data_IF_785076192987
#
_entry.id   IF_785076192987
#
_cell.length_a   1.000
_cell.length_b   1.000
_cell.length_c   1.000
_cell.angle_alpha   90.00
_cell.angle_beta   90.00
_cell.angle_gamma   90.00
#
_symmetry.space_group_name_H-M   'P 1'
#
loop_
_entity.id
_entity.type
_entity.pdbx_description
1 polymer ?
#
# COMPACT_ATOMS: atom_id res chain seq x y z
N UNK A 1 5.70 22.59 14.29
CA UNK A 1 4.37 21.75 14.72
C UNK A 1 3.51 20.86 13.83
N UNK A 2 3.74 19.86 13.91
CA UNK A 2 3.38 18.71 12.85
C UNK A 2 1.77 19.25 12.27
N UNK A 3 0.96 19.28 11.42
CA UNK A 3 -0.33 19.58 11.40
C UNK A 3 -0.75 18.78 12.13
N UNK A 4 -2.09 18.90 13.12
CA UNK A 4 -2.81 18.38 13.47
C UNK A 4 -3.93 17.59 12.24
N UNK A 5 -3.77 16.34 12.63
CA UNK A 5 -4.56 15.37 11.85
C UNK A 5 -6.01 15.70 11.81
N UNK A 6 -6.42 16.86 10.71
CA UNK A 6 -7.63 17.68 10.19
C UNK A 6 -8.55 17.17 10.51
N UNK A 7 -9.05 15.51 10.62
CA UNK A 7 -10.39 15.36 11.20
C UNK A 7 -11.14 15.18 10.22
N UNK A 8 -10.73 15.75 9.15
CA UNK A 8 -11.60 15.85 7.64
C UNK A 8 -11.99 14.03 7.20
N UNK A 9 -10.87 13.21 6.97
CA UNK A 9 -11.51 12.04 6.60
C UNK A 9 -11.75 11.45 7.78
N UNK A 10 -12.75 10.62 7.62
CA UNK A 10 -13.36 9.40 8.20
C UNK A 10 -12.16 8.54 8.47
N UNK A 11 -11.60 8.80 9.88
CA UNK A 11 -10.66 8.20 10.69
C UNK A 11 -11.83 7.08 11.30
N UNK A 12 -11.16 6.17 10.46
CA UNK A 12 -11.72 4.29 11.39
C UNK A 12 -11.27 4.45 12.96
N UNK A 13 -12.56 4.28 13.83
CA UNK A 13 -11.86 4.35 15.19
C UNK A 13 -10.32 3.32 14.85
N UNK A 14 -9.37 3.86 15.90
CA UNK A 14 -8.31 3.33 15.53
C UNK A 14 -8.40 1.57 16.51
N UNK A 15 -8.47 0.35 15.90
CA UNK A 15 -8.99 -0.80 16.45
C UNK A 15 -6.99 -0.87 16.85
N UNK A 16 -7.32 -0.88 18.26
CA UNK A 16 -5.41 -1.49 18.47
C UNK A 16 -5.75 -3.02 18.29
N UNK A 17 -5.00 -3.36 16.97
CA UNK A 17 -4.50 -4.23 16.56
C UNK A 17 -3.13 -4.48 16.35
N UNK A 18 -2.82 -5.15 17.50
CA UNK A 18 -1.36 -5.26 17.30
C UNK A 18 -0.85 -6.70 16.56
N UNK A 19 -0.39 -6.17 15.35
CA UNK A 19 0.07 -7.26 14.43
C UNK A 19 1.24 -7.66 14.62
N UNK A 20 1.28 -9.16 14.14
CA UNK A 20 2.43 -10.45 14.50
C UNK A 20 2.85 -10.57 13.24
N UNK A 21 4.12 -11.21 13.73
CA UNK A 21 4.92 -11.95 12.28
C UNK A 21 4.18 -12.79 11.42
N UNK A 22 4.23 -12.83 10.20
CA UNK A 22 3.47 -13.34 8.96
C UNK A 22 4.49 -13.74 8.17
N UNK A 23 4.26 -15.06 7.56
CA UNK A 23 5.17 -15.39 6.14
C UNK A 23 4.22 -15.65 5.43
N UNK A 24 4.21 -15.41 3.82
CA UNK A 24 3.23 -15.91 2.69
C UNK A 24 3.45 -17.39 2.63
N UNK A 25 2.17 -18.53 2.64
CA UNK A 25 1.80 -19.57 1.99
C UNK A 25 2.03 -20.01 0.75
N UNK A 26 2.11 -19.71 -0.20
CA UNK A 26 2.52 -20.05 -1.43
C UNK A 26 1.02 -20.59 -1.89
N UNK A 27 -0.04 -19.89 -1.65
CA UNK A 27 -1.38 -19.88 -1.85
C UNK A 27 -1.87 -18.33 -2.31
N UNK A 28 -1.92 -18.66 -3.68
CA UNK A 28 -2.21 -17.33 -4.75
C UNK A 28 -2.78 -16.21 -3.90
N UNK A 29 -3.96 -16.63 -4.19
CA UNK A 29 -5.63 -15.70 -3.29
C UNK A 29 -5.33 -15.67 -1.71
N UNK A 30 -4.48 -16.12 -1.05
CA UNK A 30 -4.11 -16.23 0.32
C UNK A 30 -3.32 -15.33 0.63
N UNK A 31 -2.62 -15.26 -0.17
CA UNK A 31 -1.12 -14.58 -0.34
C UNK A 31 -0.91 -12.84 -0.63
N UNK A 32 -1.96 -12.94 -2.06
CA UNK A 32 -2.59 -11.65 -2.33
C UNK A 32 -3.13 -10.89 -0.72
N UNK A 33 -4.04 -11.05 -0.15
CA UNK A 33 -4.44 -10.22 0.97
C UNK A 33 -3.16 -10.36 2.22
N UNK A 34 -2.46 -11.78 2.33
CA UNK A 34 -1.41 -11.12 3.06
C UNK A 34 -0.34 -10.27 2.63
N UNK A 35 -0.45 -9.47 1.25
CA UNK A 35 0.42 -8.90 1.13
C UNK A 35 -0.16 -7.18 1.01
N UNK A 36 -1.06 -7.48 1.04
CA UNK A 36 -2.37 -5.96 1.12
C UNK A 36 -2.03 -5.84 2.94
N UNK A 37 -2.34 -6.76 3.91
CA UNK A 37 -2.42 -6.78 5.14
C UNK A 37 -1.00 -6.14 5.24
N UNK A 38 0.39 -6.56 5.12
CA UNK A 38 1.60 -6.41 4.95
C UNK A 38 1.88 -5.12 5.08
N UNK A 39 1.48 -4.73 3.31
CA UNK A 39 1.75 -3.27 3.06
C UNK A 39 0.66 -2.13 3.87
N UNK A 40 -0.64 -2.39 4.09
CA UNK A 40 -1.49 -1.14 5.09
C UNK A 40 -0.37 -1.19 6.14
N UNK A 41 0.19 -2.55 7.15
CA UNK A 41 0.78 -2.40 8.19
C UNK A 41 1.79 -1.65 8.33
N UNK A 42 2.68 -1.87 7.14
CA UNK A 42 3.85 -1.10 6.86
C UNK A 42 3.59 0.51 6.97
N UNK A 43 2.21 0.68 6.04
CA UNK A 43 2.43 2.06 5.83
C UNK A 43 2.26 2.64 7.24
N UNK A 44 1.06 2.64 8.16
CA UNK A 44 0.77 2.23 9.58
C UNK A 44 1.88 2.60 10.45
N UNK A 45 2.85 1.28 10.76
CA UNK A 45 4.14 1.61 11.42
C UNK A 45 5.18 3.12 10.49
N UNK A 46 5.47 3.09 9.80
CA UNK A 46 5.82 4.50 8.81
C UNK A 46 5.26 5.78 9.25
N UNK A 47 4.64 5.81 9.83
CA UNK A 47 3.17 6.96 10.02
C UNK A 47 2.73 7.36 8.52
N UNK A 48 2.37 6.55 7.82
CA UNK A 48 1.06 6.89 6.90
C UNK A 48 -0.32 6.60 6.86
N UNK A 49 -0.80 7.50 6.20
CA UNK A 49 -2.33 6.47 6.53
C UNK A 49 -2.36 5.82 5.08
N UNK A 50 -2.73 4.55 5.70
CA UNK A 50 -3.06 3.43 4.57
C UNK A 50 -4.60 3.72 4.20
N UNK A 51 -4.43 2.97 2.51
CA UNK A 51 -6.17 2.54 2.19
C UNK A 51 -5.67 0.95 1.15
N UNK A 52 -6.79 0.48 1.07
CA UNK A 52 -7.16 -0.67 0.09
C UNK A 52 -8.95 -1.08 -0.23
N UNK A 53 -8.78 -1.83 -1.11
CA UNK A 53 -10.02 -1.84 -2.30
C UNK A 53 -10.83 -2.06 -1.22
N UNK A 54 -12.60 -1.08 -1.19
CA UNK A 54 -13.53 -1.56 -0.36
C UNK A 54 -13.80 -3.08 -0.31
N UNK A 55 -14.36 -3.91 -1.71
CA UNK A 55 -14.31 -4.94 -1.69
C UNK A 55 -13.44 -5.94 -1.04
N UNK A 56 -11.65 -5.65 -1.35
CA UNK A 56 -11.03 -6.32 -0.39
C UNK A 56 -10.71 -5.95 1.33
N UNK A 57 -11.02 -4.94 1.40
CA UNK A 57 -11.34 -4.73 2.84
C UNK A 57 -12.63 -5.48 3.77
N UNK A 58 -13.32 -6.06 2.81
CA UNK A 58 -14.23 -7.10 3.13
C UNK A 58 -13.95 -8.38 3.22
N UNK A 59 -13.50 -8.56 1.92
CA UNK A 59 -13.54 -10.48 1.10
C UNK A 59 -11.90 -10.98 1.43
N UNK A 60 -11.29 -9.65 2.58
CA UNK A 60 -9.84 -10.87 2.15
C UNK A 60 -9.33 -10.19 3.47
N UNK A 61 -8.53 -11.23 3.74
CA UNK A 61 -8.45 -11.62 5.55
C UNK A 61 -6.85 -11.56 5.87
N UNK A 62 -6.29 -10.75 6.38
CA UNK A 62 -4.91 -10.53 7.63
C UNK A 62 -4.73 -10.95 8.69
N UNK A 63 -3.73 -12.01 9.22
CA UNK A 63 -4.27 -12.71 10.69
C UNK A 63 -5.12 -12.71 11.59
N UNK A 64 -6.42 -13.94 10.75
CA UNK A 64 -7.86 -14.15 10.86
C UNK A 64 -8.38 -12.83 11.04
N UNK A 65 -8.09 -11.73 10.73
CA UNK A 65 -8.96 -10.21 10.60
C UNK A 65 -9.34 -9.91 9.23
N UNK A 66 -10.52 -8.79 8.95
CA UNK A 66 -10.96 -8.65 8.05
C UNK A 66 -9.70 -7.66 7.24
N UNK A 67 -9.43 -7.18 6.59
CA UNK A 67 -8.12 -6.13 5.93
C UNK A 67 -8.85 -4.92 6.37
N UNK A 68 -10.27 -4.32 6.22
CA UNK A 68 -10.88 -3.63 6.44
C UNK A 68 -10.50 -2.45 8.18
N UNK A 69 -9.83 -3.76 9.04
CA UNK A 69 -9.46 -3.64 10.32
C UNK A 69 -8.13 -2.88 10.51
N UNK A 70 -7.26 -2.78 9.48
CA UNK A 70 -5.77 -2.47 8.80
C UNK A 70 -5.68 -1.14 8.56
N UNK A 71 -6.61 -1.35 7.70
CA UNK A 71 -6.67 0.40 6.54
C UNK A 71 -6.94 1.32 7.48
N UNK A 72 -6.53 2.66 6.95
CA UNK A 72 -6.59 3.94 8.23
C UNK A 72 -7.88 5.10 7.22
N UNK A 73 -7.75 4.52 5.90
CA UNK A 73 -8.53 5.38 4.97
C UNK A 73 -9.60 4.58 4.28
N UNK A 74 -10.71 4.41 4.59
CA UNK A 74 -11.67 3.16 4.28
C UNK A 74 -12.06 3.52 2.44
N UNK A 75 -12.25 4.62 2.83
CA UNK A 75 -12.17 5.84 0.99
C UNK A 75 -11.69 7.03 0.72
N UNK A 76 -11.32 6.89 -0.82
CA UNK A 76 -9.99 7.81 -1.35
C UNK A 76 -11.15 8.99 -2.41
N UNK A 77 -11.82 8.79 -2.50
CA UNK A 77 -13.11 9.40 -3.12
C UNK A 77 -13.04 11.25 -3.28
N UNK A 78 -12.57 10.94 -1.49
CA UNK A 78 -12.01 12.75 -1.35
C UNK A 78 -10.73 13.23 -2.07
N UNK A 79 -10.11 11.90 -1.82
CA UNK A 79 -8.71 12.56 -2.34
C UNK A 79 -8.78 12.36 -3.80
N UNK A 80 -9.39 11.27 -4.38
CA UNK A 80 -9.28 11.68 -6.08
C UNK A 80 -10.27 11.97 -6.94
N UNK A 81 -10.27 13.09 -7.18
CA UNK A 81 -11.39 13.19 -8.21
C UNK A 81 -11.29 13.27 -9.84
N UNK A 82 -12.21 12.91 -10.63
CA UNK A 82 -12.61 13.21 -12.20
C UNK A 82 -12.43 11.72 -12.45
N UNK A 83 -11.85 11.21 -14.01
CA UNK A 83 -12.26 10.33 -14.86
C UNK A 83 -11.53 8.65 -14.64
N UNK A 84 -10.56 8.97 -13.27
CA UNK A 84 -9.82 8.00 -13.32
C UNK A 84 -10.20 7.67 -12.32
N UNK A 85 -10.82 7.97 -11.22
CA UNK A 85 -11.73 7.67 -9.86
C UNK A 85 -11.79 5.97 -9.70
N UNK A 86 -12.55 5.02 -10.34
CA UNK A 86 -12.79 4.29 -10.18
C UNK A 86 -11.77 3.59 -10.36
N UNK A 87 -10.61 3.75 -11.10
CA UNK A 87 -9.38 2.96 -11.50
C UNK A 87 -8.72 3.38 -10.71
N UNK A 88 -7.92 4.28 -10.10
CA UNK A 88 -7.51 4.27 -8.98
C UNK A 88 -7.97 3.58 -7.64
N UNK A 89 -9.17 3.73 -7.56
CA UNK A 89 -10.05 2.64 -6.46
C UNK A 89 -9.79 1.65 -6.07
N UNK A 90 -9.60 0.88 -7.71
CA UNK A 90 -8.62 -0.49 -7.56
C UNK A 90 -7.91 -0.64 -7.45
N UNK A 91 -6.50 0.33 -7.22
CA UNK A 91 -4.90 0.12 -6.77
C UNK A 91 -5.10 -0.41 -5.32
N UNK A 92 -4.06 -1.84 -5.52
CA UNK A 92 -4.66 -2.99 -4.44
C UNK A 92 -4.00 -2.22 -2.71
N UNK A 93 -2.88 -0.95 -3.07
CA UNK A 93 -2.59 -0.27 -1.28
C UNK A 93 -2.42 0.74 -1.86
N UNK A 94 -2.79 2.31 -1.10
CA UNK A 94 -2.26 3.38 -1.63
C UNK A 94 -1.77 3.45 0.20
N UNK A 95 -0.36 4.23 -0.11
CA UNK A 95 0.24 5.19 1.63
C UNK A 95 -0.20 6.93 1.13
N UNK A 96 -0.59 7.22 1.71
CA UNK A 96 -1.02 8.77 1.97
C UNK A 96 -0.26 9.22 2.80
N UNK A 97 0.27 10.54 2.43
CA UNK A 97 0.56 11.64 3.35
C UNK A 97 -0.35 13.21 3.62
N UNK A 98 -0.64 13.99 4.60
CA UNK A 98 -1.35 15.04 4.89
C UNK A 98 -0.86 16.08 5.04
N UNK A 99 -1.30 17.19 3.63
CA UNK A 99 -0.58 18.50 4.50
C UNK A 99 -1.53 19.58 4.64
N UNK A 100 -1.25 21.00 4.27
CA UNK A 100 -2.76 22.01 4.66
C UNK A 100 -3.72 21.93 3.38
N UNK A 101 -3.77 20.98 2.28
CA UNK A 101 -4.51 20.81 1.23
C UNK A 101 -5.36 19.18 1.68
N UNK A 102 -5.14 18.59 2.78
CA UNK A 102 -5.58 17.03 2.98
C UNK A 102 -4.66 16.07 2.52
N UNK A 103 -5.30 14.79 2.98
CA UNK A 103 -4.20 13.71 1.86
C UNK A 103 -3.87 13.53 0.71
N UNK A 104 -3.00 13.26 0.24
CA UNK A 104 -2.77 12.82 -1.12
C UNK A 104 -1.29 11.49 -1.16
N UNK A 105 -1.52 11.02 -2.24
CA UNK A 105 -0.94 9.78 -2.46
C UNK A 105 0.84 9.95 -2.39
N UNK A 106 1.35 9.10 -1.97
CA UNK A 106 2.82 9.08 -1.75
C UNK A 106 3.49 7.75 -2.44
N UNK A 107 2.70 6.89 -1.71
CA UNK A 107 3.40 5.52 -2.56
C UNK A 107 2.15 4.92 -2.84
N UNK A 108 2.20 3.61 -4.04
CA UNK A 108 0.78 3.29 -4.70
C UNK A 108 1.51 1.84 -4.73
N UNK A 109 0.72 0.67 -4.64
CA UNK A 109 1.23 -0.58 -5.05
C UNK A 109 0.15 -1.53 -5.63
N UNK A 110 0.70 -2.76 -6.34
CA UNK A 110 -0.40 -3.24 -7.21
C UNK A 110 0.82 -4.79 -6.64
N UNK A 111 -0.29 -5.49 -6.35
CA UNK A 111 0.15 -6.78 -5.57
C UNK A 111 -0.20 -7.99 -6.54
N UNK A 112 0.70 -8.02 -6.90
CA UNK A 112 0.44 -9.35 -9.06
C UNK A 112 1.15 -10.40 -8.72
N UNK A 113 0.01 -11.51 -8.25
CA UNK A 113 0.02 -12.86 -7.70
C UNK A 113 0.04 -13.62 -9.45
N UNK A 114 -0.03 -12.95 -10.63
CA UNK A 114 -0.62 -13.62 -11.75
C UNK A 114 0.53 -12.45 -13.05
N UNK A 115 -0.04 -13.30 -14.31
CA UNK A 115 0.85 -12.21 -15.52
C UNK A 115 0.15 -10.55 -15.89
N UNK A 116 -0.76 -10.63 -14.81
CA UNK A 116 -1.33 -9.49 -15.30
C UNK A 116 -0.74 -8.24 -14.88
N UNK A 117 0.50 -8.24 -15.03
CA UNK A 117 1.58 -7.00 -14.47
C UNK A 117 1.20 -5.20 -14.96
N UNK A 118 1.27 -6.01 -16.42
CA UNK A 118 1.08 -4.59 -17.13
C UNK A 118 -0.84 -4.38 -17.01
N UNK A 119 -1.34 -4.39 -16.12
CA UNK A 119 -3.28 -3.89 -15.86
C UNK A 119 -2.19 -3.22 -14.59
N UNK A 120 -1.70 -4.01 -13.67
CA UNK A 120 -1.12 -2.95 -12.51
C UNK A 120 -0.31 -1.60 -12.91
N UNK A 121 0.30 -1.92 -13.95
CA UNK A 121 1.11 -0.59 -14.28
C UNK A 121 0.10 0.55 -14.84
N UNK A 122 -0.74 -0.25 -15.73
CA UNK A 122 -1.69 0.72 -16.26
C UNK A 122 -2.81 1.18 -15.37
N UNK A 123 -3.21 1.07 -14.49
CA UNK A 123 -3.50 1.68 -12.96
C UNK A 123 -2.81 2.25 -12.72
N UNK A 124 -1.54 2.45 -12.20
CA UNK A 124 -0.86 3.23 -11.32
C UNK A 124 -0.15 4.18 -12.00
N UNK A 125 -0.43 4.12 -13.50
CA UNK A 125 -0.56 5.46 -14.29
C UNK A 125 -1.57 6.41 -14.78
N UNK A 126 -2.77 5.82 -13.78
CA UNK A 126 -4.65 6.83 -12.99
C UNK A 126 -4.06 7.60 -12.10
N UNK A 127 -3.22 7.54 -11.87
CA UNK A 127 -2.43 8.33 -10.68
C UNK A 127 -2.27 9.98 -10.59
N UNK A 128 -2.81 11.31 -10.50
CA UNK A 128 -2.66 11.93 -11.56
C UNK A 128 -1.34 12.51 -11.49
N UNK A 129 -0.70 13.01 -12.70
CA UNK A 129 0.58 13.31 -12.46
C UNK A 129 1.02 14.84 -11.68
N UNK A 130 -0.01 15.63 -10.88
CA UNK A 130 0.75 16.26 -10.16
C UNK A 130 0.71 15.59 -8.94
N UNK A 131 0.74 14.32 -8.61
CA UNK A 131 1.34 13.14 -7.42
C UNK A 131 2.41 12.80 -7.59
N UNK A 132 3.70 13.37 -7.19
CA UNK A 132 4.75 12.29 -7.26
C UNK A 132 5.11 11.44 -6.45
N UNK A 133 4.24 10.42 -6.51
CA UNK A 133 3.60 8.78 -5.55
C UNK A 133 5.05 8.35 -6.35
N UNK A 134 5.46 7.15 -5.80
CA UNK A 134 6.30 6.27 -6.14
C UNK A 134 5.64 5.02 -6.44
N UNK A 135 5.96 4.12 -7.36
CA UNK A 135 4.54 3.66 -7.98
C UNK A 135 5.63 1.14 -7.76
N UNK A 136 4.78 0.71 -7.05
CA UNK A 136 5.85 -0.24 -6.82
C UNK A 136 4.18 -1.90 -7.34
N UNK A 137 5.25 -2.89 -7.94
CA UNK A 137 4.60 -3.71 -8.11
C UNK A 137 5.50 -5.04 -7.29
N UNK A 138 4.46 -5.63 -6.59
CA UNK A 138 4.63 -6.60 -5.02
C UNK A 138 4.97 -7.97 -6.35
N UNK A 139 5.26 -9.04 -6.11
CA UNK A 139 5.10 -10.43 -6.85
C UNK A 139 5.57 -11.60 -6.53
N UNK A 140 5.67 -12.13 -6.76
CA UNK A 140 6.19 -13.82 -5.87
C UNK A 140 7.08 -14.44 -6.57
N UNK A 141 7.49 -14.16 -7.99
CA UNK A 141 9.18 -14.29 -8.69
C UNK A 141 9.51 -13.59 -9.17
N UNK A 142 10.79 -14.49 -10.48
CA UNK A 142 11.15 -13.91 -11.02
C UNK A 142 10.97 -13.31 -12.22
N UNK A 143 9.41 -14.09 -12.37
CA UNK A 143 8.83 -14.12 -13.71
C UNK A 143 7.95 -12.92 -14.02
N UNK A 144 7.70 -12.73 -13.05
CA UNK A 144 6.64 -11.31 -12.36
C UNK A 144 7.63 -10.21 -12.71
N UNK A 145 8.99 -10.46 -12.38
CA UNK A 145 9.71 -9.08 -12.30
C UNK A 145 10.75 -8.64 -13.70
N UNK A 146 10.50 -9.98 -14.46
CA UNK A 146 11.08 -10.18 -15.65
C UNK A 146 9.56 -9.11 -16.86
N UNK A 147 8.46 -9.81 -16.85
CA UNK A 147 7.87 -8.98 -17.28
C UNK A 147 7.13 -7.60 -16.89
N UNK A 148 7.38 -7.42 -15.63
CA UNK A 148 7.75 -5.92 -15.37
C UNK A 148 8.87 -5.16 -16.09
N UNK A 149 10.02 -5.67 -16.27
CA UNK A 149 11.32 -5.06 -16.57
C UNK A 149 10.76 -5.00 -18.24
N UNK A 150 10.20 -5.38 -19.02
CA UNK A 150 9.38 -5.71 -20.33
C UNK A 150 8.70 -4.73 -20.36
N UNK A 151 7.27 -4.29 -19.95
CA UNK A 151 6.93 -3.16 -20.03
C UNK A 151 7.24 -1.72 -19.62
N UNK A 152 7.96 -2.01 -18.23
CA UNK A 152 8.57 -0.48 -18.17
C UNK A 152 9.54 0.12 -18.91
N UNK A 153 9.79 -0.59 -19.89
CA UNK A 153 10.81 0.20 -21.05
C UNK A 153 9.71 0.14 -22.26
N UNK A 154 8.65 -0.19 -22.56
CA UNK A 154 7.29 0.21 -23.68
C UNK A 154 6.53 1.67 -23.19
N UNK A 155 5.80 2.31 -24.16
CA UNK A 155 4.59 3.53 -24.04
C UNK A 155 3.77 2.58 -23.28
N UNK A 156 3.12 3.48 -22.28
CA UNK A 156 3.62 4.64 -22.21
C UNK A 156 4.40 4.83 -21.03
N UNK A 157 4.56 3.40 -20.05
CA UNK A 157 5.18 3.44 -18.94
C UNK A 157 6.83 3.80 -19.02
N UNK A 158 7.46 3.97 -20.14
CA UNK A 158 8.93 4.14 -20.51
C UNK A 158 9.06 5.55 -19.60
N UNK A 159 8.22 6.28 -20.27
CA UNK A 159 8.37 8.30 -19.32
C UNK A 159 8.08 8.36 -18.53
N UNK A 160 7.82 7.52 -17.53
CA UNK A 160 7.42 7.27 -15.82
C UNK A 160 8.66 6.10 -15.57
N UNK A 161 9.47 5.53 -16.24
CA UNK A 161 9.88 4.26 -15.52
C UNK A 161 11.19 4.91 -14.07
N UNK A 162 11.37 5.74 -14.01
CA UNK A 162 11.80 5.95 -12.81
C UNK A 162 10.67 6.36 -11.49
N UNK A 163 9.33 6.06 -11.54
CA UNK A 163 8.66 6.36 -10.65
C UNK A 163 8.43 4.57 -9.97
N UNK A 164 8.48 3.47 -11.19
CA UNK A 164 8.31 2.37 -11.30
C UNK A 164 9.33 1.79 -10.29
N UNK A 165 8.87 0.71 -9.10
CA UNK A 165 9.79 -0.18 -8.88
C UNK A 165 9.36 -1.75 -8.94
N UNK A 166 10.06 -2.82 -8.72
CA UNK A 166 9.48 -3.79 -8.49
C UNK A 166 10.02 -4.65 -7.40
N UNK A 167 9.17 -5.27 -6.75
CA UNK A 167 9.70 -6.28 -5.15
C UNK A 167 8.80 -7.58 -5.00
N UNK A 168 9.75 -8.42 -4.66
CA UNK A 168 9.56 -9.93 -4.16
C UNK A 168 8.67 -9.73 -2.86
N UNK A 169 8.01 -10.33 -2.93
CA UNK A 169 7.09 -10.88 -2.06
C UNK A 169 8.15 -11.59 -0.40
N UNK A 170 9.08 -12.05 -0.85
CA UNK A 170 10.06 -12.06 0.30
C UNK A 170 10.59 -11.04 0.66
N UNK A 171 10.51 -10.27 -0.01
CA UNK A 171 11.69 -8.74 0.49
C UNK A 171 10.72 -7.96 0.97
N UNK A 172 8.95 -8.37 0.89
CA UNK A 172 8.08 -7.43 1.58
C UNK A 172 8.08 -7.98 3.02
N UNK A 173 7.68 -9.81 2.46
CA UNK A 173 7.79 -10.00 4.38
C UNK A 173 9.20 -10.28 5.06
N UNK A 174 9.96 -10.27 4.94
CA UNK A 174 11.07 -9.96 5.84
C UNK A 174 11.05 -8.18 6.29
N UNK A 175 10.93 -7.36 5.04
CA UNK A 175 10.80 -6.09 5.93
C UNK A 175 9.91 -5.97 6.71
N UNK A 176 8.71 -6.42 6.80
CA UNK A 176 7.25 -6.36 7.41
C UNK A 176 7.76 -6.86 8.55
N UNK A 177 8.53 -7.88 8.67
CA UNK A 177 8.88 -9.00 9.88
C UNK A 177 9.95 -8.25 10.88
N UNK A 178 10.83 -7.29 10.26
CA UNK A 178 12.12 -6.68 11.17
C UNK A 178 11.18 -4.90 11.36
N UNK A 179 9.67 -4.44 10.50
CA UNK A 179 9.48 -3.28 10.94
C UNK A 179 8.74 -3.61 12.25
N UNK A 180 7.90 -4.61 12.60
CA UNK A 180 7.14 -5.18 13.89
C UNK A 180 8.74 -5.71 14.74
N UNK A 181 9.74 -5.82 14.89
CA UNK A 181 10.54 -5.97 15.70
C UNK A 181 10.92 -4.75 16.15
N UNK A 182 11.16 -4.25 15.53
CA UNK A 182 11.50 -2.56 15.35
C UNK A 182 11.41 -1.98 16.50
N UNK A 183 9.65 -1.49 15.47
CA UNK A 183 8.13 -0.76 16.44
C UNK A 183 8.28 -1.63 17.58
N UNK A 184 8.21 -2.59 18.10
CA UNK A 184 8.47 -3.43 19.42
C UNK A 184 9.47 -2.58 20.36
N UNK A 185 10.37 -2.96 19.71
CA UNK A 185 11.59 -2.18 20.48
C UNK A 185 11.42 -1.04 20.49
N UNK A 186 11.20 0.20 19.73
CA UNK A 186 11.13 1.79 19.15
C UNK A 186 9.99 1.68 21.03
N UNK A 187 9.12 1.09 20.58
CA UNK A 187 7.93 1.30 22.24
C UNK A 187 8.37 0.80 23.14
N UNK A 188 9.04 -0.29 23.62
CA UNK A 188 9.52 -0.53 24.22
C UNK A 188 10.60 0.57 25.04
N UNK A 189 11.40 1.10 24.41
CA UNK A 189 12.68 2.24 24.59
C UNK A 189 11.80 3.09 25.16
N UNK A 190 10.46 3.69 24.31
CA UNK A 190 9.95 4.99 25.03
C UNK A 190 10.08 6.15 23.58
N UNK A 191 10.59 5.60 22.59
CA UNK A 191 10.79 6.76 21.64
C UNK A 191 9.45 6.45 21.04
N UNK A 192 8.56 7.57 20.97
CA UNK A 192 7.36 7.98 20.20
C UNK A 192 8.01 8.82 18.98
N UNK A 193 7.10 8.40 17.62
CA UNK A 193 7.53 9.11 16.48
C UNK A 193 6.85 10.43 16.38
N UNK A 194 7.53 11.30 15.70
CA UNK A 194 7.04 12.61 15.23
C UNK A 194 5.41 12.64 14.30
N UNK A 195 4.48 12.29 15.26
CA UNK A 195 3.32 12.12 14.15
C UNK A 195 2.10 11.11 14.89
N UNK A 196 2.45 10.31 16.28
CA UNK A 196 1.32 10.10 17.65
C UNK A 196 1.53 11.05 18.45
#
# INVERSE_FOLDING_TARGET
>A
MPPKRSGIYKVVEETHIKPGAQNFTEESEIDHGIAQGMLVTLGNIYGYETYAPPHDQTIRTFQDKPLRDFVTVSDCTDIFRGPNLAKIREIDTLWLDEDDYGLFPVYAFEVEETTRVKSGLDRLLKIPRRFTARFFIVGPSAKEKDLFNQYVSQTPFREFKYRFQFKLYKELEELYNFALVHNERREQFGIIERGG
#
